data_IF_741821866908
#
_entry.id   IF_741821866908
#
_cell.length_a   1.000
_cell.length_b   1.000
_cell.length_c   1.000
_cell.angle_alpha   90.00
_cell.angle_beta   90.00
_cell.angle_gamma   90.00
#
_symmetry.space_group_name_H-M   'P 1'
#
loop_
_entity.id
_entity.type
_entity.pdbx_description
1 polymer ?
#
# COMPACT_ATOMS: atom_id res chain seq x y z
N UNK A 1 -34.69 18.54 -3.16
CA UNK A 1 -33.49 17.46 -2.19
C UNK A 1 -33.18 18.16 -0.94
N UNK A 2 -33.08 17.56 -0.30
CA UNK A 2 -32.79 17.67 1.10
C UNK A 2 -31.50 18.27 1.08
N UNK A 3 -31.42 19.57 1.66
CA UNK A 3 -29.98 20.27 1.81
C UNK A 3 -29.63 19.10 3.50
N UNK A 4 -27.88 18.70 3.22
CA UNK A 4 -27.32 18.05 4.23
C UNK A 4 -26.79 18.78 5.12
N UNK A 5 -27.24 18.85 6.15
CA UNK A 5 -26.90 19.68 7.51
C UNK A 5 -24.87 19.81 7.57
N UNK A 6 -24.97 21.44 7.75
CA UNK A 6 -23.47 21.46 7.55
C UNK A 6 -22.32 20.58 8.45
N UNK A 7 -22.52 20.54 9.83
CA UNK A 7 -21.99 19.13 10.07
C UNK A 7 -21.78 17.19 8.83
N UNK A 8 -22.72 17.17 8.28
CA UNK A 8 -22.83 16.69 7.90
C UNK A 8 -21.71 16.50 6.74
N UNK A 9 -22.16 17.61 5.94
CA UNK A 9 -21.26 17.93 4.91
C UNK A 9 -19.82 17.71 5.61
N UNK A 10 -19.73 18.86 6.45
CA UNK A 10 -18.26 18.38 6.94
C UNK A 10 -17.70 17.26 7.26
N UNK A 11 -18.28 16.17 7.78
CA UNK A 11 -17.99 14.83 8.28
C UNK A 11 -18.04 13.95 6.95
N UNK A 12 -18.89 14.15 5.91
CA UNK A 12 -18.59 13.59 4.62
C UNK A 12 -16.85 13.72 3.81
N UNK A 13 -17.10 15.29 3.88
CA UNK A 13 -15.67 15.98 3.33
C UNK A 13 -14.36 16.29 4.43
N UNK A 14 -14.73 15.37 5.46
CA UNK A 14 -13.06 15.47 6.37
C UNK A 14 -11.79 15.35 5.78
N UNK A 15 -10.79 16.01 5.72
CA UNK A 15 -9.18 15.67 5.14
C UNK A 15 -9.11 13.98 5.15
N UNK A 16 -9.31 13.65 6.30
CA UNK A 16 -8.68 12.34 6.24
C UNK A 16 -9.44 10.96 5.87
N UNK A 17 -11.08 10.95 5.29
CA UNK A 17 -11.66 10.23 5.04
C UNK A 17 -11.44 10.57 3.00
N UNK A 18 -10.51 11.66 2.61
CA UNK A 18 -10.14 11.78 1.01
C UNK A 18 -11.42 11.43 0.25
N UNK A 19 -12.41 12.14 0.59
CA UNK A 19 -13.74 12.03 0.02
C UNK A 19 -13.51 12.38 -1.81
N UNK A 20 -12.84 13.29 -2.02
CA UNK A 20 -12.64 13.46 -3.45
C UNK A 20 -11.70 12.87 -4.52
N UNK A 21 -11.25 12.39 -5.78
CA UNK A 21 -10.51 12.20 -6.22
C UNK A 21 -9.24 12.93 -6.04
N UNK A 22 -8.27 12.30 -6.17
CA UNK A 22 -6.75 12.53 -6.40
C UNK A 22 -6.40 13.46 -7.29
N UNK A 23 -5.75 14.75 -7.46
CA UNK A 23 -5.50 15.75 -8.55
C UNK A 23 -4.12 15.05 -9.62
N UNK A 24 -4.15 15.33 -10.71
CA UNK A 24 -2.66 15.25 -11.34
C UNK A 24 -1.36 15.73 -10.39
N UNK A 25 -0.53 15.07 -10.89
CA UNK A 25 0.66 16.11 -10.09
C UNK A 25 1.75 16.30 -11.46
N UNK A 26 1.98 17.48 -11.19
CA UNK A 26 2.67 17.80 -11.90
C UNK A 26 3.99 17.08 -13.14
N UNK A 27 4.07 16.27 -12.45
CA UNK A 27 5.41 15.52 -12.63
C UNK A 27 4.47 14.14 -13.17
N UNK A 28 3.31 13.46 -13.34
CA UNK A 28 2.23 12.12 -13.74
C UNK A 28 2.87 12.14 -15.34
N UNK A 29 2.82 12.66 -16.18
CA UNK A 29 3.20 12.62 -18.21
C UNK A 29 4.84 12.19 -17.62
N UNK A 30 5.92 12.98 -17.33
CA UNK A 30 7.31 12.16 -16.98
C UNK A 30 7.29 10.99 -16.60
N UNK A 31 6.45 10.27 -15.50
CA UNK A 31 6.56 9.09 -15.25
C UNK A 31 5.92 8.01 -16.09
N UNK A 32 4.81 8.65 -16.83
CA UNK A 32 4.50 7.32 -17.73
C UNK A 32 5.06 7.42 -18.94
N UNK A 33 5.93 8.63 -19.63
CA UNK A 33 6.46 8.72 -20.25
C UNK A 33 7.96 7.82 -20.03
N UNK A 34 8.30 7.57 -18.76
CA UNK A 34 9.31 6.58 -18.85
C UNK A 34 9.11 5.49 -18.68
N UNK A 35 7.87 5.01 -18.24
CA UNK A 35 7.21 3.61 -17.86
C UNK A 35 7.03 3.31 -19.89
N UNK A 36 6.33 4.31 -20.63
CA UNK A 36 6.41 4.03 -21.80
C UNK A 36 7.92 3.33 -22.66
N UNK A 37 8.95 4.24 -21.97
CA UNK A 37 10.20 3.92 -22.71
C UNK A 37 11.27 2.96 -21.98
N UNK A 38 10.84 2.70 -20.67
CA UNK A 38 11.14 1.16 -20.50
C UNK A 38 10.39 0.26 -21.26
N UNK A 39 9.59 0.18 -21.26
CA UNK A 39 8.29 -1.34 -22.30
C UNK A 39 8.91 -1.21 -23.32
N UNK A 40 9.27 -0.11 -24.45
CA UNK A 40 10.03 -0.28 -25.45
C UNK A 40 11.26 -0.48 -26.03
N UNK A 41 11.65 -0.10 -24.75
CA UNK A 41 12.94 -0.72 -24.93
C UNK A 41 13.39 -2.50 -23.96
N UNK A 42 12.34 -2.72 -23.62
CA UNK A 42 11.95 -4.25 -23.59
C UNK A 42 11.56 -4.91 -24.48
N UNK A 43 10.90 -4.22 -25.70
CA UNK A 43 10.04 -4.43 -26.67
C UNK A 43 8.75 -5.05 -26.99
N UNK A 44 8.48 -4.41 -25.81
CA UNK A 44 6.97 -4.35 -25.27
C UNK A 44 6.03 -3.50 -26.58
N UNK A 45 4.72 -4.18 -26.85
CA UNK A 45 3.70 -3.07 -27.41
C UNK A 45 2.93 -2.07 -26.97
N UNK A 46 2.27 -1.25 -27.24
CA UNK A 46 1.53 -0.15 -26.34
C UNK A 46 0.74 -0.50 -25.29
N UNK A 47 0.11 -1.44 -25.65
CA UNK A 47 -0.75 -2.16 -24.77
C UNK A 47 -0.71 -2.59 -23.43
N UNK A 48 0.76 -3.54 -23.49
CA UNK A 48 1.06 -3.69 -21.66
C UNK A 48 1.26 -2.67 -21.10
N UNK A 49 1.97 -1.46 -21.07
CA UNK A 49 2.33 -0.95 -20.32
C UNK A 49 0.97 0.61 -20.05
N UNK A 50 0.06 0.45 -21.06
CA UNK A 50 -1.20 0.90 -21.33
C UNK A 50 -2.14 0.63 -20.01
N UNK A 51 -2.35 -0.73 -20.35
CA UNK A 51 -3.40 -1.10 -18.97
C UNK A 51 -2.82 -1.34 -18.06
N UNK A 52 -0.85 -1.87 -17.69
CA UNK A 52 -0.82 -1.19 -16.35
C UNK A 52 -0.95 0.19 -15.18
N UNK A 53 -0.45 1.25 -16.14
CA UNK A 53 -0.57 2.59 -16.20
C UNK A 53 -2.04 2.60 -15.90
N UNK A 54 -3.13 2.84 -16.68
CA UNK A 54 -4.59 2.84 -16.35
C UNK A 54 -5.12 2.09 -15.05
N UNK A 55 -4.61 0.86 -15.10
CA UNK A 55 -5.33 0.05 -14.00
C UNK A 55 -4.53 0.70 -12.68
N UNK A 56 -3.06 1.45 -12.87
CA UNK A 56 -2.90 1.83 -10.93
C UNK A 56 -3.62 3.21 -11.09
N UNK A 57 -3.46 4.27 -12.26
CA UNK A 57 -3.80 5.56 -11.56
C UNK A 57 -5.32 5.33 -11.60
N UNK A 58 -6.05 4.58 -12.35
CA UNK A 58 -7.81 4.26 -11.67
C UNK A 58 -7.70 3.63 -10.63
N UNK A 59 -6.74 3.05 -10.04
CA UNK A 59 -7.02 2.16 -8.67
C UNK A 59 -6.66 3.67 -7.39
N UNK A 60 -5.62 4.25 -7.64
CA UNK A 60 -5.49 5.33 -7.01
C UNK A 60 -6.53 6.35 -6.88
N UNK A 61 -7.28 6.85 -7.78
CA UNK A 61 -8.50 7.43 -8.36
C UNK A 61 -8.17 9.11 -8.51
N UNK A 62 -7.83 9.07 -9.16
CA UNK A 62 -6.98 10.28 -10.09
C UNK A 62 -7.59 10.19 -11.50
N UNK A 63 -8.34 10.75 -11.83
CA UNK A 63 -9.37 10.76 -13.20
C UNK A 63 -8.47 12.26 -14.20
N UNK A 64 -7.63 12.74 -13.37
CA UNK A 64 -6.97 14.22 -14.09
C UNK A 64 -5.51 13.69 -15.08
N UNK A 65 -5.23 12.61 -14.16
CA UNK A 65 -3.96 11.73 -14.73
C UNK A 65 -3.93 10.72 -15.45
N UNK A 66 -5.61 10.39 -15.84
CA UNK A 66 -5.97 9.48 -16.81
C UNK A 66 -6.01 10.25 -18.47
N UNK A 67 -6.43 11.48 -18.36
CA UNK A 67 -6.53 12.21 -19.37
C UNK A 67 -5.49 12.69 -19.97
N UNK A 68 -4.44 12.51 -19.09
CA UNK A 68 -3.12 13.09 -19.47
C UNK A 68 -2.28 11.35 -20.02
N UNK A 69 -2.39 10.82 -19.25
CA UNK A 69 -2.53 9.47 -19.99
C UNK A 69 -2.48 9.03 -21.42
N UNK A 70 -4.00 9.28 -21.55
CA UNK A 70 -4.52 8.72 -22.53
C UNK A 70 -4.06 9.57 -23.86
N UNK A 71 -4.09 11.02 -23.95
CA UNK A 71 -3.26 12.12 -24.36
C UNK A 71 -1.65 11.68 -24.80
N UNK A 72 -0.85 11.16 -23.65
CA UNK A 72 0.72 10.58 -23.83
C UNK A 72 0.19 9.33 -24.89
N UNK A 73 -0.12 8.19 -24.85
CA UNK A 73 -0.50 7.06 -25.98
C UNK A 73 -1.08 7.36 -27.74
N UNK A 74 -1.86 8.64 -27.37
CA UNK A 74 -2.88 8.92 -28.67
C UNK A 74 -2.09 9.67 -29.28
N UNK A 75 -1.21 9.10 -30.38
CA UNK A 75 -0.86 10.51 -31.21
C UNK A 75 -0.90 10.83 -33.00
N UNK A 76 -2.49 9.99 -32.84
CA UNK A 76 -3.49 10.37 -33.87
C UNK A 76 -4.93 9.51 -33.29
N UNK A 77 -5.43 10.29 -34.88
CA UNK A 77 -6.95 9.81 -34.73
C UNK A 77 -7.34 8.43 -34.44
N UNK A 78 -6.81 7.10 -34.76
CA UNK A 78 -7.09 5.90 -35.05
C UNK A 78 -6.68 5.72 -33.41
N UNK A 79 -5.55 5.58 -33.07
CA UNK A 79 -4.82 5.54 -31.85
C UNK A 79 -5.61 6.12 -30.50
N UNK A 80 -6.13 7.00 -30.85
CA UNK A 80 -7.28 7.65 -30.29
C UNK A 80 -7.85 7.10 -29.62
N UNK A 81 -9.18 6.69 -31.01
CA UNK A 81 -10.02 6.04 -30.54
C UNK A 81 -9.84 4.54 -29.74
N UNK A 82 -8.98 3.56 -30.47
CA UNK A 82 -8.39 2.70 -30.10
C UNK A 82 -7.87 2.53 -28.48
N UNK A 83 -7.19 3.58 -28.11
CA UNK A 83 -6.88 3.18 -26.94
C UNK A 83 -7.90 4.01 -26.06
N UNK A 84 -8.67 4.86 -26.34
CA UNK A 84 -10.17 5.03 -25.25
C UNK A 84 -10.14 4.06 -25.33
N UNK A 85 -10.86 3.15 -26.10
CA UNK A 85 -11.83 2.31 -25.82
C UNK A 85 -11.02 0.97 -25.13
N UNK A 86 -9.92 0.33 -25.59
CA UNK A 86 -9.07 -0.18 -24.51
C UNK A 86 -8.55 0.46 -22.88
N UNK A 87 -8.48 1.52 -22.54
CA UNK A 87 -8.81 2.32 -21.33
C UNK A 87 -10.15 1.69 -20.80
N UNK A 88 -10.65 2.41 -21.36
CA UNK A 88 -12.42 1.48 -21.20
C UNK A 88 -12.66 0.77 -20.50
N UNK A 89 -12.30 -0.34 -21.26
CA UNK A 89 -12.21 -2.26 -20.80
C UNK A 89 -11.29 -2.61 -19.78
N UNK A 90 -9.85 -2.03 -19.47
CA UNK A 90 -9.03 -1.89 -18.70
C UNK A 90 -10.00 -1.73 -17.55
N UNK A 91 -10.46 -0.25 -17.67
CA UNK A 91 -11.18 0.37 -16.59
C UNK A 91 -12.62 -0.30 -16.06
N UNK A 92 -13.42 -1.37 -17.14
CA UNK A 92 -14.31 -1.95 -16.28
C UNK A 92 -13.95 -3.50 -16.12
N UNK A 93 -12.71 -3.64 -16.03
CA UNK A 93 -11.96 -5.03 -15.66
C UNK A 93 -11.80 -4.50 -13.93
N UNK A 94 -10.92 -3.26 -13.90
CA UNK A 94 -10.46 -2.83 -12.86
C UNK A 94 -12.05 -3.02 -11.53
N UNK A 95 -12.98 -2.86 -11.74
CA UNK A 95 -13.75 -3.62 -10.73
C UNK A 95 -13.82 -4.54 -10.18
N UNK A 96 -13.38 -5.59 -10.45
CA UNK A 96 -12.55 -6.99 -9.58
C UNK A 96 -11.78 -6.83 -8.53
N UNK A 97 -11.47 -5.33 -8.65
CA UNK A 97 -10.05 -5.80 -7.97
C UNK A 97 -10.10 -4.68 -7.02
N UNK A 98 -10.49 -3.26 -7.34
CA UNK A 98 -10.72 -2.04 -6.40
C UNK A 98 -12.08 -1.64 -6.50
N UNK A 99 -13.24 -2.29 -7.06
CA UNK A 99 -14.85 -2.14 -6.58
C UNK A 99 -14.95 -0.75 -7.81
N UNK A 100 -16.61 -0.58 -7.60
CA UNK A 100 -17.54 0.11 -8.43
C UNK A 100 -17.06 1.79 -8.49
N UNK A 101 -17.22 1.70 -7.43
CA UNK A 101 -17.02 3.80 -6.82
C UNK A 101 -15.70 4.41 -7.61
N UNK A 102 -14.28 3.63 -8.16
CA UNK A 102 -13.07 4.36 -8.17
C UNK A 102 -13.08 3.69 -10.19
N UNK A 103 -13.62 3.15 -10.24
CA UNK A 103 -13.88 2.68 -11.68
C UNK A 103 -14.87 3.90 -12.44
N UNK A 104 -15.85 3.83 -11.39
CA UNK A 104 -17.09 5.29 -11.98
C UNK A 104 -16.36 6.42 -12.39
N UNK A 105 -15.93 6.69 -11.49
CA UNK A 105 -15.49 8.07 -11.51
C UNK A 105 -14.23 8.19 -12.63
N UNK A 106 -13.13 7.43 -12.49
CA UNK A 106 -12.44 7.18 -13.77
C UNK A 106 -12.96 7.30 -15.62
N UNK A 107 -14.11 6.48 -15.21
CA UNK A 107 -14.53 5.83 -17.05
C UNK A 107 -15.52 7.25 -16.85
N UNK A 108 -16.51 7.87 -16.32
CA UNK A 108 -17.00 8.70 -16.42
C UNK A 108 -16.32 10.45 -17.02
N UNK A 109 -14.83 10.46 -16.34
CA UNK A 109 -13.92 11.91 -16.60
C UNK A 109 -13.09 11.61 -17.81
N UNK A 110 -12.89 10.24 -18.44
CA UNK A 110 -12.04 9.96 -19.15
C UNK A 110 -13.08 9.79 -20.59
N UNK A 111 -14.50 9.70 -20.29
CA UNK A 111 -15.41 10.19 -21.24
C UNK A 111 -15.58 11.83 -21.50
N UNK A 112 -15.85 12.10 -20.52
CA UNK A 112 -15.92 13.79 -20.49
C UNK A 112 -14.93 14.17 -21.12
N UNK A 113 -13.69 13.86 -21.10
CA UNK A 113 -12.41 14.89 -21.09
C UNK A 113 -11.43 14.03 -22.68
N UNK A 114 -11.54 13.05 -23.31
CA UNK A 114 -11.36 12.90 -24.28
C UNK A 114 -12.05 14.06 -25.36
N UNK A 115 -10.97 13.75 -26.66
CA UNK A 115 -11.52 14.77 -27.57
C UNK A 115 -13.24 14.00 -27.86
N UNK A 116 -14.17 15.14 -28.72
CA UNK A 116 -15.06 15.14 -28.84
C UNK A 116 -15.24 13.92 -30.35
N UNK A 117 -14.44 14.27 -31.12
CA UNK A 117 -14.46 13.07 -32.40
C UNK A 117 -13.94 11.58 -32.36
N UNK A 118 -13.16 11.76 -31.14
CA UNK A 118 -12.57 10.40 -30.47
C UNK A 118 -14.35 9.72 -29.62
N UNK A 119 -15.08 10.33 -29.10
CA UNK A 119 -15.47 10.16 -27.76
C UNK A 119 -16.86 9.45 -29.21
N UNK A 120 -17.47 10.75 -30.29
CA UNK A 120 -18.51 10.24 -30.88
C UNK A 120 -18.13 8.91 -31.32
N UNK A 121 -17.38 8.12 -31.84
CA UNK A 121 -16.46 7.12 -32.59
C UNK A 121 -16.66 5.98 -31.34
N UNK A 122 -16.51 6.05 -30.11
CA UNK A 122 -16.56 5.16 -29.36
C UNK A 122 -17.88 4.35 -29.15
N UNK A 123 -17.70 3.02 -29.11
CA UNK A 123 -18.74 2.39 -28.76
C UNK A 123 -19.82 2.49 -27.90
N UNK A 124 -20.88 2.12 -28.29
CA UNK A 124 -22.15 2.70 -27.16
C UNK A 124 -22.80 1.61 -26.33
N UNK A 125 -22.95 0.19 -27.81
CA UNK A 125 -23.49 -0.66 -27.36
C UNK A 125 -22.85 -1.80 -26.15
N UNK A 126 -23.70 -2.51 -25.18
CA UNK A 126 -23.65 -3.38 -24.47
C UNK A 126 -22.91 -4.82 -25.29
N UNK A 127 -21.69 -4.82 -24.38
CA UNK A 127 -21.51 -6.44 -25.19
C UNK A 127 -21.63 -7.62 -23.78
N UNK A 128 -22.53 -7.26 -22.70
CA UNK A 128 -22.28 -8.21 -21.70
C UNK A 128 -23.62 -8.89 -21.34
N UNK A 129 -24.72 -8.26 -22.13
CA UNK A 129 -25.96 -8.01 -21.63
C UNK A 129 -26.49 -9.72 -21.40
N UNK A 130 -26.39 -10.54 -20.87
CA UNK A 130 -26.68 -11.83 -20.12
C UNK A 130 -28.22 -12.24 -20.62
N UNK A 131 -28.20 -13.54 -21.83
CA UNK A 131 -29.47 -13.54 -22.53
C UNK A 131 -28.98 -14.76 -22.34
N UNK A 132 -30.64 -16.07 -21.64
CA UNK A 132 -30.29 -17.48 -21.62
C UNK A 132 -29.44 -18.19 -22.45
N UNK A 133 -29.61 -17.76 -23.50
CA UNK A 133 -28.62 -18.24 -24.92
C UNK A 133 -27.09 -18.10 -24.90
N UNK A 134 -26.80 -16.85 -24.02
CA UNK A 134 -25.57 -16.51 -23.76
C UNK A 134 -24.71 -17.16 -22.30
N UNK A 135 -25.78 -17.41 -21.62
CA UNK A 135 -25.17 -17.69 -20.72
C UNK A 135 -24.16 -19.19 -20.07
N UNK A 136 -24.66 -20.05 -21.06
CA UNK A 136 -23.62 -21.17 -21.01
C UNK A 136 -22.39 -20.81 -21.97
N UNK A 137 -22.19 -20.17 -22.85
CA UNK A 137 -20.66 -19.29 -23.22
C UNK A 137 -20.17 -18.29 -22.29
N UNK A 138 -20.69 -17.70 -21.21
CA UNK A 138 -20.24 -17.50 -20.10
C UNK A 138 -20.12 -18.06 -19.35
N UNK A 139 -20.90 -18.94 -18.78
CA UNK A 139 -20.20 -20.16 -18.10
C UNK A 139 -18.79 -20.34 -18.00
N UNK A 140 -18.73 -21.10 -19.52
CA UNK A 140 -17.45 -22.01 -20.71
C UNK A 140 -16.79 -20.94 -20.67
N UNK A 141 -16.34 -19.88 -20.66
CA UNK A 141 -15.37 -18.98 -20.45
C UNK A 141 -14.97 -18.21 -19.53
N UNK A 142 -15.71 -18.40 -18.04
CA UNK A 142 -15.27 -18.17 -16.87
C UNK A 142 -14.45 -19.59 -16.44
N UNK A 143 -14.76 -20.99 -16.49
CA UNK A 143 -14.49 -22.06 -16.05
C UNK A 143 -13.09 -21.78 -16.87
N UNK A 144 -13.14 -21.61 -17.93
CA UNK A 144 -12.08 -21.43 -18.98
C UNK A 144 -10.97 -20.51 -18.87
N UNK A 145 -11.31 -19.60 -18.34
CA UNK A 145 -10.25 -18.33 -18.02
C UNK A 145 -9.46 -18.72 -16.46
N UNK A 146 -10.55 -19.42 -15.36
CA UNK A 146 -10.43 -19.68 -14.06
C UNK A 146 -9.13 -21.11 -14.39
N UNK A 147 -9.27 -22.07 -15.08
CA UNK A 147 -8.46 -22.74 -14.87
C UNK A 147 -7.18 -22.46 -15.69
N UNK A 148 -6.91 -21.54 -17.11
CA UNK A 148 -6.01 -21.25 -17.80
C UNK A 148 -5.12 -20.57 -16.47
N UNK A 149 -5.59 -20.00 -15.21
CA UNK A 149 -4.62 -19.37 -13.89
C UNK A 149 -4.43 -20.66 -13.34
N UNK A 150 -5.68 -22.02 -12.80
CA UNK A 150 -5.62 -22.01 -11.61
C UNK A 150 -5.11 -23.58 -11.43
N UNK A 151 -5.90 -24.19 -13.18
CA UNK A 151 -5.27 -25.61 -13.36
C UNK A 151 -5.43 -26.69 -12.26
N UNK A 152 -4.42 -27.17 -11.86
CA UNK A 152 -4.24 -28.21 -11.04
C UNK A 152 -4.38 -27.47 -9.68
N UNK A 153 -4.95 -26.13 -9.26
CA UNK A 153 -4.94 -26.16 -7.82
C UNK A 153 -6.82 -25.73 -8.29
N UNK A 154 -7.27 -25.58 -9.35
CA UNK A 154 -8.70 -24.94 -9.51
C UNK A 154 -9.54 -25.55 -8.46
N UNK A 155 -10.41 -26.61 -8.41
CA UNK A 155 -10.97 -27.67 -7.40
C UNK A 155 -10.50 -27.27 -5.81
N UNK A 156 -9.11 -27.34 -5.75
CA UNK A 156 -8.79 -27.26 -4.18
C UNK A 156 -9.23 -25.72 -4.10
N UNK A 157 -9.35 -24.69 -4.77
CA UNK A 157 -9.18 -23.03 -4.40
C UNK A 157 -10.72 -23.24 -3.89
N UNK A 158 -11.55 -23.73 -5.46
CA UNK A 158 -12.91 -23.71 -5.20
C UNK A 158 -13.69 -23.80 -3.86
N UNK A 159 -13.27 -25.67 -3.88
CA UNK A 159 -13.44 -25.92 -2.40
C UNK A 159 -13.31 -25.19 -1.11
N UNK A 160 -11.72 -24.55 -1.15
CA UNK A 160 -12.04 -23.48 -0.02
C UNK A 160 -12.58 -22.16 -0.53
N UNK A 161 -12.89 -21.37 -0.90
CA UNK A 161 -14.14 -20.72 -1.02
C UNK A 161 -15.30 -21.09 -0.55
N UNK A 162 -15.53 -22.38 -0.92
CA UNK A 162 -16.88 -22.72 -0.92
C UNK A 162 -17.06 -22.61 1.01
N UNK A 163 -15.97 -23.14 1.54
CA UNK A 163 -15.67 -23.42 3.12
C UNK A 163 -15.39 -22.19 3.42
N UNK A 164 -15.06 -20.79 3.42
CA UNK A 164 -15.55 -19.48 3.63
C UNK A 164 -16.65 -19.38 3.38
N UNK A 165 -17.42 -19.63 2.46
CA UNK A 165 -18.96 -18.95 2.15
C UNK A 165 -19.33 -19.90 0.76
N UNK A 166 -20.80 -20.57 1.09
CA UNK A 166 -21.18 -21.13 -0.28
C UNK A 166 -21.16 -20.79 -1.62
N UNK A 167 -21.59 -19.24 -1.30
CA UNK A 167 -21.91 -18.46 -2.74
C UNK A 167 -20.52 -17.76 -3.43
N UNK A 168 -19.61 -17.49 -2.49
CA UNK A 168 -18.35 -17.08 -2.76
C UNK A 168 -17.77 -17.66 -4.55
N UNK A 169 -17.29 -18.66 -4.37
CA UNK A 169 -16.59 -19.29 -5.61
C UNK A 169 -18.34 -18.92 -6.44
N UNK A 170 -19.43 -18.92 -6.34
CA UNK A 170 -20.11 -18.83 -7.42
C UNK A 170 -20.05 -17.82 -7.40
N UNK A 171 -19.83 -16.46 -7.24
CA UNK A 171 -20.14 -14.81 -7.46
C UNK A 171 -18.62 -14.38 -8.31
N UNK A 172 -17.77 -15.21 -7.33
CA UNK A 172 -16.43 -15.20 -8.27
C UNK A 172 -16.29 -15.74 -9.84
N UNK A 173 -16.79 -16.96 -9.39
CA UNK A 173 -17.16 -17.66 -11.36
C UNK A 173 -17.94 -17.08 -12.31
N UNK A 174 -19.00 -16.62 -11.50
CA UNK A 174 -20.19 -15.79 -12.77
C UNK A 174 -19.67 -14.28 -12.90
N UNK A 175 -19.13 -13.67 -11.85
CA UNK A 175 -19.59 -12.64 -12.14
C UNK A 175 -18.15 -11.39 -12.26
N UNK A 176 -17.28 -12.35 -11.63
CA UNK A 176 -15.74 -11.74 -11.78
C UNK A 176 -15.23 -12.13 -13.26
N UNK A 177 -15.43 -13.81 -13.22
CA UNK A 177 -13.97 -14.50 -14.00
C UNK A 177 -15.47 -14.36 -15.78
N UNK A 178 -16.12 -14.66 -15.29
CA UNK A 178 -17.10 -14.73 -16.30
C UNK A 178 -18.05 -13.68 -17.04
N UNK A 179 -18.76 -12.53 -16.21
CA UNK A 179 -19.32 -11.77 -16.67
C UNK A 179 -18.29 -10.15 -16.63
N UNK A 180 -17.34 -10.29 -16.29
CA UNK A 180 -16.49 -8.98 -16.25
C UNK A 180 -14.71 -9.43 -17.09
N UNK A 181 -14.16 -10.38 -16.30
CA UNK A 181 -12.82 -10.50 -16.62
C UNK A 181 -12.89 -11.47 -17.89
N UNK A 182 -13.34 -12.38 -18.47
CA UNK A 182 -13.26 -12.99 -19.46
C UNK A 182 -13.80 -12.24 -20.65
N UNK A 183 -13.04 -12.09 -21.57
CA UNK A 183 -13.85 -11.16 -23.32
C UNK A 183 -14.82 -11.65 -23.59
N UNK A 184 -15.51 -10.77 -24.11
CA UNK A 184 -16.31 -11.23 -24.94
C UNK A 184 -16.49 -11.01 -26.31
N UNK A 185 -17.39 -12.32 -27.03
CA UNK A 185 -17.22 -11.89 -28.64
C UNK A 185 -17.80 -10.25 -28.83
N UNK A 186 -17.16 -9.84 -29.72
CA UNK A 186 -17.65 -8.14 -30.04
C UNK A 186 -16.99 -7.12 -28.94
N UNK A 187 -16.01 -7.34 -28.22
CA UNK A 187 -15.21 -6.69 -26.92
C UNK A 187 -14.27 -5.85 -28.48
N UNK A 188 -13.88 -4.92 -27.98
CA UNK A 188 -13.23 -4.09 -28.81
C UNK A 188 -11.87 -4.68 -29.47
N UNK A 189 -11.46 -4.17 -30.36
CA UNK A 189 -10.18 -4.88 -30.61
C UNK A 189 -8.97 -3.50 -30.83
N UNK A 190 -8.22 -3.49 -29.61
CA UNK A 190 -7.48 -4.83 -29.43
C UNK A 190 -8.39 -5.28 -27.62
N UNK A 191 -8.32 -6.81 -27.53
CA UNK A 191 -9.40 -7.44 -26.36
C UNK A 191 -7.95 -6.67 -25.38
N UNK A 192 -8.37 -6.88 -23.98
CA UNK A 192 -7.55 -6.51 -22.95
C UNK A 192 -7.08 -8.49 -22.73
N UNK A 193 -7.80 -9.01 -23.38
CA UNK A 193 -6.91 -10.43 -23.19
C UNK A 193 -6.28 -10.84 -21.59
N UNK A 194 -5.86 -12.27 -22.03
CA UNK A 194 -5.33 -13.09 -20.77
C UNK A 194 -4.45 -12.56 -19.76
N UNK A 195 -3.24 -12.26 -20.72
CA UNK A 195 -1.76 -12.05 -20.41
C UNK A 195 -2.61 -10.21 -19.38
N UNK A 196 -2.86 -9.10 -20.17
CA UNK A 196 -3.11 -7.94 -20.04
C UNK A 196 -3.80 -7.93 -18.69
N UNK A 197 -4.98 -9.06 -19.22
CA UNK A 197 -5.77 -8.81 -17.88
C UNK A 197 -4.78 -9.70 -16.65
N UNK A 198 -3.93 -10.04 -16.65
CA UNK A 198 -3.36 -10.49 -15.23
C UNK A 198 -2.37 -9.06 -14.94
N UNK A 199 -1.69 -8.30 -15.89
CA UNK A 199 -1.28 -7.24 -15.58
C UNK A 199 -1.92 -5.75 -15.12
N UNK A 200 -3.19 -6.15 -15.51
CA UNK A 200 -4.33 -5.39 -14.37
C UNK A 200 -4.67 -4.96 -13.03
N UNK A 201 -4.55 -6.75 -13.09
CA UNK A 201 -5.02 -7.68 -11.34
C UNK A 201 -3.75 -6.88 -10.48
N UNK A 202 -2.44 -7.31 -11.15
CA UNK A 202 -1.69 -7.12 -10.44
C UNK A 202 -1.14 -5.57 -9.82
N UNK A 203 -1.46 -4.49 -11.25
CA UNK A 203 -1.71 -3.09 -10.76
C UNK A 203 -2.69 -2.32 -10.07
N UNK A 204 -3.57 -3.17 -10.03
CA UNK A 204 -4.85 -2.73 -9.22
C UNK A 204 -4.68 -3.55 -7.31
N UNK A 205 -3.96 -4.58 -7.49
CA UNK A 205 -4.14 -5.62 -5.98
C UNK A 205 -2.64 -4.93 -5.47
N UNK A 206 -1.46 -3.94 -6.03
CA UNK A 206 0.04 -3.14 -5.48
C UNK A 206 -0.57 -2.38 -5.03
N UNK A 207 -1.31 -1.21 -5.92
CA UNK A 207 -1.72 -0.16 -5.55
C UNK A 207 -2.73 -0.09 -4.25
N UNK A 208 -3.49 -0.70 -3.79
CA UNK A 208 -4.38 -0.81 -3.05
C UNK A 208 -3.61 -1.16 -1.35
N UNK A 209 -2.64 -1.96 -1.75
CA UNK A 209 -1.90 -2.80 -0.35
C UNK A 209 -2.65 -3.44 0.83
N UNK A 210 -1.72 -4.55 1.24
CA UNK A 210 -2.70 -5.50 2.11
C UNK A 210 -3.08 -6.71 1.27
N UNK A 211 -3.25 -7.06 0.16
CA UNK A 211 -3.49 -8.20 -0.76
C UNK A 211 -1.99 -8.75 -0.86
N UNK A 212 -0.83 -8.78 -0.92
CA UNK A 212 0.26 -9.37 -0.99
C UNK A 212 0.23 -11.08 -1.50
N UNK A 213 -0.56 -11.93 -1.17
CA UNK A 213 -0.52 -13.13 -1.13
C UNK A 213 -1.35 -13.21 -2.54
N UNK A 214 -2.22 -12.56 -2.97
CA UNK A 214 -3.25 -12.26 -4.37
C UNK A 214 -2.38 -11.46 -5.22
N UNK A 215 -1.14 -10.69 -4.82
CA UNK A 215 -0.21 -10.51 -6.10
C UNK A 215 0.47 -10.94 -6.28
N UNK A 216 0.95 -12.04 -5.36
CA UNK A 216 1.42 -13.24 -5.79
C UNK A 216 1.41 -14.10 -6.52
N UNK A 217 -0.22 -14.41 -6.79
CA UNK A 217 -1.25 -15.04 -7.92
C UNK A 217 -1.13 -14.78 -8.47
N UNK A 218 -1.26 -13.61 -8.84
CA UNK A 218 -1.52 -12.88 -10.53
C UNK A 218 0.01 -12.78 -11.35
N UNK A 219 0.79 -13.24 -10.63
CA UNK A 219 2.24 -12.95 -11.03
C UNK A 219 2.48 -14.16 -11.42
N UNK A 220 2.08 -15.12 -10.88
CA UNK A 220 2.25 -16.68 -11.82
C UNK A 220 1.04 -16.97 -12.66
N UNK A 221 -0.05 -16.08 -12.46
CA UNK A 221 -1.11 -15.88 -13.53
C UNK A 221 -0.56 -15.50 -15.17
N UNK A 222 0.13 -14.26 -14.96
CA UNK A 222 0.82 -13.57 -15.86
C UNK A 222 1.94 -14.64 -16.69
N UNK A 223 3.10 -14.96 -15.53
CA UNK A 223 3.55 -15.97 -16.54
C UNK A 223 3.41 -17.08 -17.40
N UNK A 224 2.78 -17.55 -16.48
CA UNK A 224 1.43 -18.75 -16.89
C UNK A 224 0.81 -18.19 -18.41
N UNK A 225 0.43 -17.00 -18.56
CA UNK A 225 -0.23 -16.72 -19.79
C UNK A 225 0.71 -16.37 -20.84
N UNK A 226 1.75 -16.05 -20.58
CA UNK A 226 2.82 -15.96 -21.60
C UNK A 226 3.51 -17.33 -22.21
N UNK A 227 3.44 -18.06 -20.91
CA UNK A 227 4.54 -19.74 -21.36
C UNK A 227 3.32 -20.24 -22.50
N UNK A 228 1.74 -19.99 -22.26
CA UNK A 228 0.79 -20.86 -22.53
C UNK A 228 0.77 -19.88 -24.09
N UNK A 229 0.95 -19.22 -24.22
CA UNK A 229 0.83 -18.85 -25.75
C UNK A 229 -0.52 -17.53 -25.87
N UNK A 230 -0.49 -16.93 -24.54
CA UNK A 230 -1.64 -15.91 -24.49
C UNK A 230 -1.34 -14.85 -25.68
N UNK A 231 -1.94 -13.50 -25.55
CA UNK A 231 -2.11 -12.52 -26.62
C UNK A 231 -1.18 -12.03 -26.73
N UNK A 232 -0.35 -11.89 -27.84
CA UNK A 232 1.13 -10.93 -28.14
C UNK A 232 1.20 -10.02 -27.60
N UNK A 233 2.05 -9.56 -26.58
CA UNK A 233 2.61 -8.29 -25.77
C UNK A 233 3.74 -7.37 -25.99
N UNK A 234 4.09 -8.17 -28.08
CA UNK A 234 5.03 -7.60 -28.36
C UNK A 234 6.09 -8.66 -28.00
N UNK A 235 7.62 -8.73 -28.81
CA UNK A 235 8.58 -9.24 -28.84
C UNK A 235 8.99 -9.38 -27.47
N UNK A 236 9.15 -8.53 -26.43
CA UNK A 236 9.31 -8.81 -25.22
C UNK A 236 8.31 -9.95 -24.74
N UNK A 237 7.57 -9.88 -24.78
CA UNK A 237 6.45 -10.57 -23.69
C UNK A 237 7.35 -11.94 -22.84
N UNK A 238 8.44 -12.76 -23.20
CA UNK A 238 9.34 -13.48 -22.38
C UNK A 238 10.00 -12.76 -21.26
N UNK A 239 10.40 -11.29 -21.25
CA UNK A 239 10.88 -10.78 -20.47
C UNK A 239 9.93 -10.07 -19.49
N UNK A 240 8.79 -9.57 -19.82
CA UNK A 240 7.61 -9.24 -19.39
C UNK A 240 6.76 -10.53 -18.17
N UNK A 241 7.27 -11.69 -18.89
CA UNK A 241 7.19 -12.96 -17.98
C UNK A 241 8.00 -13.46 -17.11
N UNK A 242 9.32 -12.56 -16.92
CA UNK A 242 10.38 -13.34 -16.33
C UNK A 242 10.40 -12.58 -15.01
N UNK A 243 12.15 -12.67 -14.36
CA UNK A 243 11.46 -11.63 -13.00
C UNK A 243 11.82 -9.96 -13.38
N UNK A 244 12.83 -9.81 -14.18
CA UNK A 244 12.71 -8.44 -14.36
C UNK A 244 11.62 -7.86 -14.87
N UNK A 245 11.32 -8.00 -15.32
CA UNK A 245 9.42 -7.96 -16.09
C UNK A 245 8.41 -7.56 -14.65
N UNK A 246 8.74 -8.54 -14.26
CA UNK A 246 7.46 -8.35 -13.04
C UNK A 246 7.96 -7.58 -11.96
N UNK A 247 9.58 -7.55 -11.71
CA UNK A 247 9.99 -5.97 -10.69
C UNK A 247 9.86 -5.25 -11.66
N UNK A 248 9.90 -4.55 -12.67
CA UNK A 248 9.57 -3.40 -13.43
C UNK A 248 8.00 -3.22 -13.78
N UNK A 249 7.25 -4.43 -13.24
CA UNK A 249 5.96 -3.63 -13.35
C UNK A 249 5.23 -3.16 -11.99
N UNK A 250 5.71 -3.99 -11.21
CA UNK A 250 5.62 -3.61 -9.27
C UNK A 250 6.09 -2.28 -9.30
N UNK A 251 6.94 -2.03 -9.82
CA UNK A 251 7.72 -0.92 -9.68
C UNK A 251 7.38 0.42 -10.27
N UNK A 252 7.14 0.06 -11.76
CA UNK A 252 5.77 1.07 -12.08
C UNK A 252 4.51 1.47 -11.76
N UNK A 253 4.07 0.59 -10.81
CA UNK A 253 2.59 0.83 -10.20
C UNK A 253 3.44 1.60 -8.90
N UNK A 254 4.53 1.19 -8.51
CA UNK A 254 4.61 2.19 -6.84
C UNK A 254 5.03 3.31 -7.11
N UNK A 255 5.80 3.37 -8.80
CA UNK A 255 6.17 5.00 -8.95
C UNK A 255 4.94 6.27 -9.46
N UNK A 256 3.59 5.20 -9.66
CA UNK A 256 2.45 5.89 -10.49
C UNK A 256 1.83 6.34 -8.35
N UNK A 257 1.81 5.13 -7.56
CA UNK A 257 1.02 5.42 -6.49
C UNK A 257 1.46 6.42 -5.72
N UNK A 258 2.96 6.46 -5.77
CA UNK A 258 3.82 7.65 -4.92
C UNK A 258 3.77 9.00 -5.48
N UNK A 259 3.54 9.13 -6.82
CA UNK A 259 3.47 10.61 -6.95
C UNK A 259 2.14 11.40 -6.75
N UNK A 260 0.94 10.66 -6.95
CA UNK A 260 -0.35 10.78 -6.78
C UNK A 260 -0.93 11.14 -5.43
N UNK A 261 -0.17 10.08 -4.65
CA UNK A 261 -0.49 10.20 -3.48
C UNK A 261 -0.25 11.23 -3.03
N UNK A 262 1.53 11.37 -3.38
CA UNK A 262 2.21 12.27 -2.45
C UNK A 262 1.80 13.99 -2.90
N UNK A 263 1.34 14.05 -3.80
CA UNK A 263 0.45 15.46 -4.12
C UNK A 263 -0.48 15.78 -4.08
N UNK A 264 -1.64 14.80 -3.67
CA UNK A 264 -2.45 15.08 -2.15
C UNK A 264 -1.89 15.66 -0.57
N UNK A 265 -0.82 15.36 -0.88
CA UNK A 265 0.40 15.81 0.64
C UNK A 265 0.48 17.38 0.55
N UNK A 266 1.06 17.82 -0.76
CA UNK A 266 1.55 18.71 -1.12
C UNK A 266 0.54 19.79 -1.22
N UNK A 267 -0.90 20.13 -1.51
CA UNK A 267 -1.20 21.00 -1.59
C UNK A 267 -1.96 21.40 -0.29
N UNK A 268 -2.09 20.63 0.70
CA UNK A 268 -2.16 21.07 2.22
C UNK A 268 -0.60 22.29 2.69
N UNK A 269 0.55 21.67 2.18
CA UNK A 269 1.66 21.97 2.32
C UNK A 269 1.79 23.19 1.97
N UNK A 270 1.62 23.91 0.35
CA UNK A 270 1.78 25.08 -0.35
C UNK A 270 0.98 26.72 0.78
N UNK A 271 0.10 25.71 1.46
CA UNK A 271 0.14 27.18 2.28
C UNK A 271 1.09 27.96 4.08
N UNK A 272 2.01 27.20 3.60
CA UNK A 272 2.97 27.41 4.95
C UNK A 272 4.87 27.60 4.29
N UNK A 273 5.36 28.70 4.06
CA UNK A 273 6.75 29.09 3.71
C UNK A 273 7.14 28.50 2.87
N UNK A 274 7.95 29.67 1.95
CA UNK A 274 9.05 29.81 1.06
C UNK A 274 10.16 29.16 1.84
N UNK A 275 11.39 28.89 1.47
CA UNK A 275 12.54 28.65 1.45
C UNK A 275 13.69 27.49 0.80
N UNK A 276 14.93 27.77 0.03
CA UNK A 276 14.61 26.93 -1.01
C UNK A 276 16.02 25.61 -1.26
N UNK A 277 15.67 25.03 -1.87
CA UNK A 277 16.07 23.45 -2.14
C UNK A 277 17.61 23.47 -2.25
N UNK A 278 18.06 21.84 -2.14
CA UNK A 278 19.09 21.45 -2.68
C UNK A 278 19.29 19.93 -2.67
N UNK A 279 19.69 20.10 -3.90
CA UNK A 279 19.00 18.65 -4.67
C UNK A 279 20.04 17.63 -4.49
N UNK A 280 20.19 16.47 -3.66
CA UNK A 280 20.93 15.17 -4.02
C UNK A 280 19.96 14.09 -4.93
N UNK A 281 20.78 13.00 -5.80
CA UNK A 281 19.84 12.57 -6.66
C UNK A 281 19.37 10.97 -6.01
N UNK A 282 18.54 10.45 -6.56
CA UNK A 282 17.93 9.07 -6.31
C UNK A 282 18.70 7.93 -6.74
N UNK A 283 18.34 7.29 -5.32
CA UNK A 283 17.88 5.51 -5.62
C UNK A 283 17.18 4.98 -4.24
N UNK A 284 15.81 4.73 -4.93
CA UNK A 284 14.72 3.58 -3.93
C UNK A 284 13.99 4.07 -2.97
N UNK A 285 12.60 3.60 -3.13
CA UNK A 285 11.38 2.87 -2.05
C UNK A 285 11.40 3.46 -0.72
N UNK A 286 10.02 4.43 -1.18
CA UNK A 286 9.21 4.12 -0.31
C UNK A 286 8.84 4.32 1.00
N UNK A 287 7.60 5.62 1.13
CA UNK A 287 7.05 6.02 2.09
C UNK A 287 6.71 6.47 3.77
N UNK A 288 6.09 7.68 3.71
CA UNK A 288 4.95 7.60 4.90
C UNK A 288 5.21 7.98 5.75
N UNK A 289 4.63 8.52 6.78
CA UNK A 289 3.67 9.50 6.82
C UNK A 289 3.42 10.20 8.03
N UNK A 290 2.63 11.82 8.47
CA UNK A 290 1.66 11.73 9.31
C UNK A 290 1.81 12.78 10.32
N UNK A 291 1.02 13.83 11.03
CA UNK A 291 1.23 14.78 11.14
C UNK A 291 0.80 14.84 12.56
N UNK A 292 0.63 16.11 13.72
CA UNK A 292 1.09 16.51 15.07
C UNK A 292 -0.54 17.01 15.58
N UNK A 293 -0.64 16.50 16.75
CA UNK A 293 -1.66 16.91 17.20
C UNK A 293 -2.08 17.97 18.11
N UNK A 294 -3.13 18.80 17.56
CA UNK A 294 -4.28 19.10 18.85
C UNK A 294 -3.55 20.47 19.67
N UNK A 295 -4.62 21.04 19.97
CA UNK A 295 -4.54 23.00 20.77
C UNK A 295 -5.74 22.25 21.81
N UNK A 296 -5.27 22.75 23.37
CA UNK A 296 -6.46 22.70 24.12
C UNK A 296 -7.55 23.99 23.97
N UNK A 297 -8.42 24.03 24.96
CA UNK A 297 -8.98 24.63 26.44
C UNK A 297 -10.70 24.20 26.45
N UNK A 298 -10.89 24.74 27.62
CA UNK A 298 -10.87 24.80 29.23
C UNK A 298 -12.32 23.60 29.71
N UNK A 299 -12.66 23.50 30.87
CA UNK A 299 -13.88 22.69 31.27
C UNK A 299 -14.96 23.28 31.71
N UNK A 300 -15.81 22.10 31.85
CA UNK A 300 -17.41 22.33 32.39
C UNK A 300 -17.97 21.49 33.07
N UNK A 301 -17.86 21.10 34.55
CA UNK A 301 -19.24 20.73 35.20
C UNK A 301 -19.61 19.18 34.89
N UNK A 302 -20.00 18.40 35.99
CA UNK A 302 -20.84 16.97 35.87
C UNK A 302 -21.76 17.33 36.31
N UNK A 303 -22.92 16.59 36.03
CA UNK A 303 -24.05 15.92 36.57
C UNK A 303 -25.23 15.25 35.68
N UNK A 304 -25.83 14.11 36.44
CA UNK A 304 -25.38 12.65 36.25
C UNK A 304 -27.02 11.93 34.98
N UNK A 305 -26.30 11.41 34.06
CA UNK A 305 -27.45 10.05 33.91
C UNK A 305 -26.45 8.68 33.27
N UNK A 306 -26.40 7.84 34.28
CA UNK A 306 -26.75 6.92 34.16
C UNK A 306 -26.87 5.55 32.83
N UNK A 307 -26.02 4.51 33.59
CA UNK A 307 -26.39 3.41 32.99
C UNK A 307 -26.29 2.98 31.07
N UNK A 308 -25.03 2.46 31.01
CA UNK A 308 -24.73 1.07 30.40
C UNK A 308 -23.32 0.83 30.83
N UNK A 309 -22.77 0.19 31.66
CA UNK A 309 -21.63 -0.14 32.67
C UNK A 309 -21.68 -1.06 32.86
N UNK A 310 -21.96 -2.14 32.78
CA UNK A 310 -21.73 -3.63 32.71
C UNK A 310 -21.17 -4.74 31.49
N UNK A 311 -19.56 -4.45 31.70
CA UNK A 311 -18.84 -6.09 31.50
C UNK A 311 -17.64 -5.33 31.62
N UNK A 312 -16.51 -6.25 32.39
CA UNK A 312 -15.14 -6.21 32.53
C UNK A 312 -14.70 -6.79 31.41
N UNK A 313 -13.77 -6.50 30.90
CA UNK A 313 -12.87 -7.10 29.85
C UNK A 313 -12.74 -8.84 29.87
N UNK A 314 -12.81 -9.35 31.30
CA UNK A 314 -12.40 -10.66 31.09
C UNK A 314 -13.98 -11.50 30.61
N UNK A 315 -14.77 -10.63 30.82
CA UNK A 315 -16.62 -11.00 30.59
C UNK A 315 -16.65 -10.95 28.86
N UNK A 316 -16.31 -10.41 28.30
CA UNK A 316 -15.74 -10.10 26.49
C UNK A 316 -15.78 -11.71 26.41
N UNK A 317 -14.80 -12.24 26.22
CA UNK A 317 -13.93 -13.41 26.26
C UNK A 317 -14.73 -14.84 26.63
N UNK A 318 -16.60 -14.83 26.01
CA UNK A 318 -17.01 -15.77 26.63
C UNK A 318 -18.10 -15.80 25.12
N UNK A 319 -17.47 -15.53 23.65
CA UNK A 319 -18.27 -15.71 22.37
C UNK A 319 -17.35 -16.43 21.66
N UNK A 320 -17.25 -17.52 21.21
CA UNK A 320 -16.56 -18.08 19.62
C UNK A 320 -16.50 -16.89 18.91
N UNK A 321 -14.76 -16.53 18.75
CA UNK A 321 -14.08 -15.82 17.93
C UNK A 321 -14.88 -16.23 16.55
N UNK A 322 -15.07 -15.44 15.72
CA UNK A 322 -14.99 -15.93 14.25
C UNK A 322 -13.68 -16.09 14.10
N UNK A 323 -13.03 -17.36 12.66
CA UNK A 323 -12.18 -17.77 12.66
C UNK A 323 -11.15 -16.45 12.05
N UNK A 324 -11.79 -15.48 11.21
CA UNK A 324 -11.54 -14.12 10.43
C UNK A 324 -10.97 -12.94 11.82
N UNK A 325 -11.68 -13.12 12.89
CA UNK A 325 -10.88 -11.97 13.97
C UNK A 325 -10.32 -12.19 14.89
N UNK A 326 -9.60 -13.95 14.58
CA UNK A 326 -8.82 -14.53 15.60
C UNK A 326 -7.22 -14.06 14.94
N UNK A 327 -7.10 -13.47 14.01
CA UNK A 327 -5.76 -13.21 13.23
C UNK A 327 -5.40 -11.67 14.02
N UNK A 328 -6.55 -11.36 13.98
CA UNK A 328 -6.57 -9.63 14.54
C UNK A 328 -6.40 -9.32 15.76
N UNK A 329 -7.33 -10.09 16.55
CA UNK A 329 -6.98 -9.89 18.00
C UNK A 329 -5.59 -10.69 18.78
N UNK A 330 -5.17 -11.96 17.83
CA UNK A 330 -4.06 -12.24 18.21
C UNK A 330 -2.59 -11.68 17.59
N UNK A 331 -2.95 -10.53 16.89
CA UNK A 331 -1.93 -9.14 16.70
C UNK A 331 -1.80 -8.47 17.48
N UNK A 332 -2.98 -7.68 18.47
CA UNK A 332 -2.99 -7.19 19.60
C UNK A 332 -2.54 -8.02 20.92
N UNK A 333 -2.39 -9.12 20.80
CA UNK A 333 -2.05 -9.78 21.86
C UNK A 333 -0.55 -10.69 21.84
N UNK A 334 -0.45 -10.91 20.63
CA UNK A 334 1.01 -11.57 20.12
C UNK A 334 2.13 -10.82 21.18
N UNK A 335 2.47 -9.54 21.06
CA UNK A 335 3.28 -8.65 21.86
C UNK A 335 3.24 -9.51 23.63
N UNK A 336 2.33 -10.10 23.97
CA UNK A 336 1.86 -11.14 25.08
C UNK A 336 2.52 -12.34 24.87
N UNK A 337 2.46 -13.06 24.14
CA UNK A 337 2.63 -14.32 23.38
C UNK A 337 3.66 -14.81 24.03
N UNK A 338 4.27 -16.28 24.44
CA UNK A 338 5.48 -16.58 24.79
C UNK A 338 6.01 -17.15 23.13
N UNK A 339 7.85 -16.30 22.90
CA UNK A 339 8.10 -16.54 21.98
C UNK A 339 8.09 -18.35 21.80
N UNK A 340 7.76 -19.06 20.32
CA UNK A 340 7.67 -20.33 20.42
C UNK A 340 8.99 -20.85 20.68
N UNK A 341 8.94 -21.54 21.58
CA UNK A 341 10.24 -22.47 21.79
C UNK A 341 11.31 -23.06 20.69
N UNK A 342 12.72 -22.92 20.94
CA UNK A 342 13.35 -23.04 20.27
C UNK A 342 13.56 -24.75 19.66
N UNK A 343 13.46 -24.73 18.51
CA UNK A 343 13.28 -26.11 17.75
C UNK A 343 14.26 -27.45 18.38
N UNK A 344 13.79 -28.24 19.01
CA UNK A 344 14.62 -29.07 19.86
C UNK A 344 15.73 -30.10 19.18
N UNK A 345 15.52 -30.12 18.15
CA UNK A 345 16.57 -30.50 17.18
C UNK A 345 16.92 -29.60 15.82
N UNK A 346 17.68 -28.76 15.85
CA UNK A 346 18.20 -27.56 14.77
C UNK A 346 18.59 -28.23 13.34
N UNK A 347 18.25 -28.32 12.35
CA UNK A 347 19.09 -28.33 11.10
C UNK A 347 20.06 -28.09 10.69
N UNK A 348 21.30 -28.52 10.22
CA UNK A 348 22.57 -27.69 10.19
C UNK A 348 22.26 -26.61 9.18
N UNK A 349 21.31 -26.08 8.16
CA UNK A 349 20.76 -24.85 8.02
C UNK A 349 20.72 -23.80 9.55
N UNK A 350 20.20 -24.28 9.84
CA UNK A 350 19.67 -23.60 11.21
C UNK A 350 20.59 -23.54 12.11
N UNK A 351 21.60 -24.21 12.55
CA UNK A 351 22.66 -24.02 13.44
C UNK A 351 23.54 -22.98 12.71
N UNK A 352 23.49 -23.20 11.13
CA UNK A 352 24.57 -22.01 10.72
C UNK A 352 23.86 -20.28 10.78
N UNK A 353 22.30 -20.74 10.73
CA UNK A 353 21.80 -19.14 10.78
C UNK A 353 21.89 -18.66 11.94
N UNK A 354 21.52 -19.59 13.21
CA UNK A 354 22.23 -19.06 14.34
C UNK A 354 23.16 -18.74 14.87
N UNK A 355 24.24 -19.08 14.21
CA UNK A 355 25.56 -18.43 14.23
C UNK A 355 25.67 -17.51 13.35
N UNK A 356 24.82 -16.74 12.51
CA UNK A 356 25.26 -15.71 11.39
C UNK A 356 24.80 -14.47 12.57
N UNK A 357 26.17 -13.60 12.30
CA UNK A 357 25.57 -12.34 13.19
C UNK A 357 24.84 -11.83 12.51
N UNK A 358 25.09 -11.48 11.08
CA UNK A 358 24.00 -10.36 10.66
C UNK A 358 22.57 -11.16 10.81
N UNK A 359 22.07 -12.41 11.13
CA UNK A 359 20.87 -12.89 10.71
C UNK A 359 20.21 -12.73 12.35
N UNK A 360 21.41 -12.40 12.96
CA UNK A 360 21.17 -12.21 14.78
C UNK A 360 20.86 -10.99 14.85
N UNK A 361 21.67 -9.59 14.33
CA UNK A 361 21.32 -8.33 14.07
C UNK A 361 20.00 -7.83 13.53
N UNK A 362 19.39 -8.69 12.32
CA UNK A 362 18.62 -8.43 11.62
C UNK A 362 16.95 -9.13 12.26
N UNK A 363 17.48 -9.86 13.46
CA UNK A 363 16.45 -10.28 14.49
C UNK A 363 16.02 -9.70 15.58
N UNK A 364 17.04 -8.71 15.60
CA UNK A 364 16.90 -7.97 16.97
C UNK A 364 15.50 -7.02 16.49
N UNK A 365 14.90 -6.59 17.75
CA UNK A 365 13.24 -5.57 17.78
C UNK A 365 13.33 -4.32 16.63
N UNK A 366 12.68 -4.87 15.91
CA UNK A 366 12.18 -3.03 14.98
C UNK A 366 12.19 -2.01 15.82
N UNK A 367 13.32 -0.97 15.69
CA UNK A 367 12.80 0.21 16.73
C UNK A 367 13.33 1.39 15.66
N UNK A 368 12.20 2.76 16.04
CA UNK A 368 12.39 4.07 15.28
C UNK A 368 13.42 4.64 15.67
N UNK A 369 14.52 5.74 14.77
CA UNK A 369 15.40 6.77 15.12
C UNK A 369 14.35 7.76 15.76
N UNK A 370 14.69 8.34 16.57
CA UNK A 370 14.21 9.59 17.34
C UNK A 370 14.93 10.83 16.72
N UNK A 371 15.63 10.97 15.66
CA UNK A 371 15.97 11.63 14.54
C UNK A 371 15.33 11.87 13.61
N UNK A 372 15.69 10.80 12.61
CA UNK A 372 15.21 10.53 11.16
C UNK A 372 13.54 9.98 10.99
N UNK A 373 13.22 9.12 12.10
CA UNK A 373 11.80 8.64 12.21
C UNK A 373 12.38 7.16 11.36
N UNK A 374 13.40 6.61 10.95
CA UNK A 374 13.97 5.59 10.36
C UNK A 374 13.73 4.08 10.97
N UNK A 375 12.98 3.42 10.88
CA UNK A 375 12.96 1.65 11.79
C UNK A 375 13.69 1.16 11.02
N UNK A 376 14.79 0.50 12.37
CA UNK A 376 15.19 -0.39 11.59
C UNK A 376 15.51 -1.64 12.87
N UNK A 377 16.02 -2.58 12.79
CA UNK A 377 16.27 -3.56 14.00
C UNK A 377 17.08 -2.57 14.77
N UNK A 378 16.93 -2.76 16.62
CA UNK A 378 18.08 -2.76 17.55
C UNK A 378 19.30 -2.03 17.23
N UNK A 379 19.72 -3.97 16.52
CA UNK A 379 21.23 -3.63 17.20
C UNK A 379 21.97 -2.84 15.37
N UNK A 380 21.38 -2.18 14.63
CA UNK A 380 21.67 -0.82 14.52
C UNK A 380 21.42 0.85 14.49
N UNK A 381 20.74 0.53 16.14
CA UNK A 381 20.64 1.69 16.28
C UNK A 381 21.71 1.67 18.02
N UNK A 382 22.04 3.16 18.06
CA UNK A 382 22.38 3.57 19.40
C UNK A 382 21.41 3.86 20.42
N UNK A 383 21.25 3.04 21.26
CA UNK A 383 20.59 3.36 22.49
C UNK A 383 21.57 4.40 23.45
N UNK A 384 20.28 5.42 23.76
CA UNK A 384 20.47 6.48 24.75
C UNK A 384 19.64 6.62 25.73
N UNK A 385 19.94 7.01 27.36
CA UNK A 385 19.02 7.28 28.62
C UNK A 385 19.53 8.31 28.89
N UNK A 386 18.89 9.17 29.63
CA UNK A 386 18.79 10.05 30.62
C UNK A 386 19.50 9.88 32.19
N UNK A 387 20.67 10.23 32.05
CA UNK A 387 20.98 10.29 33.45
C UNK A 387 20.70 12.02 34.45
N UNK A 388 20.71 11.63 35.51
CA UNK A 388 21.44 13.00 35.63
C UNK A 388 22.38 13.34 35.79
N UNK A 389 22.89 14.67 35.85
CA UNK A 389 24.29 15.02 36.10
C UNK A 389 25.08 14.85 37.82
N UNK A 390 25.65 14.62 37.87
CA UNK A 390 26.62 14.30 39.11
C UNK A 390 26.64 15.57 39.96
N UNK A 391 26.57 16.52 39.50
CA UNK A 391 27.09 17.91 39.73
C UNK A 391 25.61 19.41 39.89
N UNK A 392 24.48 18.64 38.93
CA UNK A 392 23.17 19.72 38.90
C UNK A 392 22.08 18.68 38.72
N UNK A 393 20.55 18.80 38.92
CA UNK A 393 19.56 18.46 38.78
C UNK A 393 19.40 18.54 37.35
N UNK A 394 20.03 18.77 36.39
CA UNK A 394 20.00 18.42 34.92
C UNK A 394 20.53 17.22 34.69
N UNK A 395 19.58 16.63 33.37
CA UNK A 395 19.63 15.78 32.94
C UNK A 395 20.34 15.52 31.70
N UNK A 396 21.58 14.46 31.25
CA UNK A 396 22.57 14.12 30.32
C UNK A 396 21.61 13.32 29.44
N UNK A 397 22.00 13.25 28.15
CA UNK A 397 21.77 12.40 26.84
C UNK A 397 22.68 11.32 26.97
N UNK A 398 22.93 10.26 27.41
CA UNK A 398 24.56 9.22 27.12
C UNK A 398 24.13 8.05 26.23
N UNK A 399 25.04 7.40 25.93
CA UNK A 399 24.81 6.45 25.31
C UNK A 399 24.64 5.26 26.46
N UNK A 400 23.72 4.45 26.16
CA UNK A 400 23.81 3.42 27.03
C UNK A 400 24.76 2.53 27.39
N UNK A 401 25.93 2.51 26.45
CA UNK A 401 27.08 1.65 26.97
C UNK A 401 28.32 2.05 27.16
N UNK A 402 27.71 3.40 27.72
CA UNK A 402 28.58 4.22 28.43
C UNK A 402 28.14 4.48 30.00
N UNK A 403 27.00 4.44 29.95
CA UNK A 403 26.55 4.17 31.85
C UNK A 403 26.42 3.00 32.62
N UNK A 404 27.66 3.36 33.46
CA UNK A 404 27.80 1.89 34.05
C UNK A 404 26.78 1.54 34.90
N UNK A 405 26.46 0.08 34.41
CA UNK A 405 25.72 -0.52 35.15
C UNK A 405 25.64 -0.46 36.87
N UNK A 406 24.84 0.15 37.48
CA UNK A 406 24.23 -0.05 38.44
C UNK A 406 24.32 -1.33 39.32
N UNK A 407 25.28 -2.07 39.98
CA UNK A 407 25.00 -3.59 40.56
C UNK A 407 24.01 -3.43 41.00
N UNK A 408 23.70 -4.96 41.02
CA UNK A 408 22.14 -5.40 41.45
C UNK A 408 22.53 -5.64 42.93
N UNK A 409 21.54 -5.02 43.68
CA UNK A 409 21.92 -5.50 45.48
C UNK A 409 20.92 -6.54 45.46
N UNK A 410 21.36 -7.96 45.89
CA UNK A 410 20.81 -9.00 46.59
C UNK A 410 19.41 -8.50 47.66
N UNK A 411 19.19 -8.21 47.90
CA UNK A 411 17.81 -7.72 48.82
C UNK A 411 16.95 -7.37 47.97
N UNK A 412 15.68 -8.33 47.62
CA UNK A 412 14.47 -8.65 46.72
C UNK A 412 13.45 -7.42 47.08
N UNK A 413 13.91 -5.98 47.60
CA UNK A 413 12.20 -5.22 47.97
C UNK A 413 13.15 -3.60 47.28
N UNK A 414 12.91 -3.84 46.31
CA UNK A 414 12.83 -2.38 45.56
C UNK A 414 11.94 -2.23 44.16
N UNK A 415 10.47 -1.70 44.40
CA UNK A 415 9.57 -1.75 43.09
C UNK A 415 9.73 -0.47 42.88
N UNK A 416 10.61 -1.27 41.28
CA UNK A 416 10.96 0.17 39.78
C UNK A 416 10.84 1.41 40.47
N UNK A 417 12.49 1.82 40.22
CA UNK A 417 12.53 3.02 40.04
C UNK A 417 12.74 2.49 38.20
N UNK A 418 11.48 3.01 37.83
CA UNK A 418 11.39 2.66 36.17
C UNK A 418 12.74 3.93 35.12
N UNK A 419 13.64 2.67 34.68
CA UNK A 419 14.84 3.06 34.10
C UNK A 419 14.43 3.82 32.90
N UNK A 420 15.02 4.91 32.29
CA UNK A 420 14.06 5.98 31.86
C UNK A 420 13.78 6.03 30.72
N UNK A 421 12.54 6.57 30.03
CA UNK A 421 12.00 5.95 28.64
C UNK A 421 13.92 6.12 27.53
N UNK A 422 13.93 5.14 27.03
CA UNK A 422 14.84 4.63 26.32
C UNK A 422 15.01 5.38 24.57
N UNK A 423 15.71 6.42 23.75
CA UNK A 423 15.63 7.02 22.74
C UNK A 423 16.77 6.23 21.87
N UNK A 424 16.53 5.71 20.86
CA UNK A 424 17.29 4.62 19.71
C UNK A 424 17.66 6.23 18.59
N UNK A 425 18.81 6.40 18.50
CA UNK A 425 19.51 6.81 17.01
C UNK A 425 19.97 6.15 16.35
N UNK A 426 20.05 6.27 15.19
CA UNK A 426 21.01 5.42 14.13
C UNK A 426 21.98 5.59 14.63
N UNK A 427 23.08 4.41 14.38
CA UNK A 427 24.76 4.56 14.68
C UNK A 427 25.29 4.59 13.34
N UNK A 428 24.73 6.22 13.51
CA UNK A 428 25.65 6.76 12.36
C UNK A 428 26.63 7.82 12.76
N UNK A 429 27.65 7.66 12.22
CA UNK A 429 28.87 9.26 13.11
C UNK A 429 28.46 10.37 11.96
N UNK A 430 28.12 10.37 11.09
CA UNK A 430 27.87 11.78 10.51
C UNK A 430 26.28 12.29 11.14
N UNK A 431 24.97 11.17 10.85
CA UNK A 431 24.23 12.09 12.45
C UNK A 431 24.53 12.41 13.93
N UNK A 432 25.35 11.75 14.10
CA UNK A 432 25.60 12.33 15.51
C UNK A 432 26.40 13.20 15.47
N UNK A 433 27.15 13.63 14.07
CA UNK A 433 28.04 15.08 14.46
C UNK A 433 27.22 16.11 13.84
N UNK A 434 25.96 15.72 12.88
CA UNK A 434 25.54 16.38 12.64
C UNK A 434 24.28 17.50 13.58
N UNK A 435 24.22 16.61 14.63
CA UNK A 435 23.45 16.93 15.82
C UNK A 435 24.18 18.53 16.62
N UNK A 436 25.89 17.81 16.71
CA UNK A 436 26.32 19.08 17.50
C UNK A 436 27.01 20.39 16.72
N UNK A 437 26.83 20.11 15.20
CA UNK A 437 27.09 21.33 14.11
C UNK A 437 25.88 22.67 13.86
N UNK A 438 26.57 23.68 13.55
CA UNK A 438 25.68 24.88 13.25
C UNK A 438 25.72 24.74 12.49
N UNK A 439 23.85 24.99 11.66
CA UNK A 439 23.64 25.27 10.59
C UNK A 439 23.21 23.62 9.90
N UNK A 440 23.94 22.26 10.54
CA UNK A 440 22.82 20.60 9.69
C UNK A 440 21.87 20.91 9.62
N UNK A 441 20.69 21.89 10.21
CA UNK A 441 19.18 21.68 10.06
C UNK A 441 18.92 20.79 11.65
N UNK A 442 19.67 20.02 11.89
CA UNK A 442 19.54 19.35 12.79
C UNK A 442 20.30 19.50 14.41
N UNK A 443 21.13 20.85 14.56
CA UNK A 443 21.61 21.31 15.69
C UNK A 443 20.61 21.71 16.73
N UNK A 444 20.73 21.17 17.73
CA UNK A 444 20.39 20.74 19.48
C UNK A 444 18.84 20.20 19.25
N UNK A 445 19.18 19.18 18.36
CA UNK A 445 17.68 18.29 18.23
C UNK A 445 17.68 17.67 19.58
N UNK A 446 18.64 17.27 20.31
CA UNK A 446 18.75 16.55 21.62
C UNK A 446 17.48 17.27 22.14
N UNK A 447 17.38 18.37 22.35
CA UNK A 447 16.44 19.15 23.11
C UNK A 447 14.87 18.57 23.08
N UNK A 448 14.09 17.88 21.84
CA UNK A 448 13.08 17.86 21.52
C UNK A 448 12.81 16.19 22.18
N UNK A 449 13.94 15.33 22.71
CA UNK A 449 13.60 13.98 23.38
C UNK A 449 13.07 14.01 24.80
N UNK A 450 12.19 15.59 25.11
CA UNK A 450 12.27 15.93 26.43
C UNK A 450 10.94 14.48 26.76
N UNK A 451 11.18 13.75 28.32
CA UNK A 451 10.26 12.74 28.86
C UNK A 451 8.65 13.95 28.85
N UNK A 452 7.56 13.33 28.43
CA UNK A 452 6.24 14.01 28.65
C UNK A 452 5.77 13.90 30.00
N UNK A 453 6.71 13.24 30.56
CA UNK A 453 6.07 13.16 32.29
C UNK A 453 6.99 13.71 33.23
N UNK A 454 7.95 14.83 32.59
CA UNK A 454 9.06 15.93 33.49
C UNK A 454 8.63 17.53 32.87
N UNK A 455 7.55 17.64 32.22
CA UNK A 455 7.11 19.08 31.67
C UNK A 455 8.53 19.86 31.03
N UNK A 456 8.29 20.65 30.41
CA UNK A 456 9.25 22.12 29.77
C UNK A 456 9.86 22.80 30.80
N UNK A 457 10.56 22.26 31.24
CA UNK A 457 10.92 23.52 32.57
C UNK A 457 12.22 22.57 33.91
N UNK A 458 12.53 21.28 33.48
CA UNK A 458 13.92 21.12 34.18
C UNK A 458 15.17 20.98 33.63
#
# INVERSE_FOLDING_TARGET
>A
MSRFSPALKAAINAPFARSGPLPAPDNITSIYCDIQREASSNALGVLPWLALTTAATMTVNSPASLTLLHSLASHNSASSVQNAAFMREVGLKTISFNGIPRALNQLVHLRATIPTETAEQLPTSSTRNLTPESLEQVQTRAKGLWNSIYDRHSNKLVDKLKAAHPDLPVHILSNHYGSLLSDFPGVHQPAVGRVLTSLVAIACLRAQTGVGPQVVSHIYGLRKGIDEGGEEVGKGERWLGGDEGNLWALGAVDRIVEAIADSATGLASKLVSSSPSISVRHFTTSTRRLTPQQKRCPPQQQSPEDSLAFLTPRQRATFPLSPLMAPIVNSYTASREPKLPAPLNPTPFQKRLLRNPYAIALSSPVRSCALTRTWLPRSFMQPFELLPRPDTDELWYLPRDLSAGVPQDETGTNNHVRSGRRNYMLASRELLQAVKTKGSGLTGSWARFMNPALGPGA
#
